data_IF_944472408764
#
_entry.id   IF_944472408764
#
_cell.length_a   1.000
_cell.length_b   1.000
_cell.length_c   1.000
_cell.angle_alpha   90.00
_cell.angle_beta   90.00
_cell.angle_gamma   90.00
#
_symmetry.space_group_name_H-M   'P 1'
#
loop_
_entity.id
_entity.type
_entity.pdbx_description
1 polymer ?
#
# COMPACT_ATOMS: atom_id res chain seq x y z
N UNK A 1 -4.44 5.29 14.28
CA UNK A 1 -4.97 5.43 13.44
C UNK A 1 -6.33 4.54 12.81
N UNK A 2 -6.03 2.84 13.51
CA UNK A 2 -7.22 1.92 13.22
C UNK A 2 -7.79 1.80 14.35
N UNK A 3 -9.27 1.73 15.01
CA UNK A 3 -9.79 1.40 16.18
C UNK A 3 -9.89 -0.05 16.29
N UNK A 4 -10.16 -0.63 15.99
CA UNK A 4 -10.07 -1.92 15.36
C UNK A 4 -11.93 -2.40 15.60
N UNK A 5 -12.66 -0.94 15.37
CA UNK A 5 -14.19 -1.07 15.68
C UNK A 5 -14.79 -0.97 14.54
N UNK A 6 -14.73 -0.02 13.69
CA UNK A 6 -15.45 0.97 12.83
C UNK A 6 -14.42 1.58 12.01
N UNK A 7 -14.70 2.18 10.86
CA UNK A 7 -13.78 2.74 9.97
C UNK A 7 -13.83 4.45 10.37
N UNK A 8 -13.92 5.06 11.47
CA UNK A 8 -13.36 6.47 11.50
C UNK A 8 -12.17 6.33 11.40
N UNK A 9 -11.62 7.72 10.75
CA UNK A 9 -10.49 8.07 10.49
C UNK A 9 -9.90 7.70 9.17
N UNK A 10 -10.50 6.52 8.79
CA UNK A 10 -10.70 6.34 6.96
C UNK A 10 -12.25 6.78 6.23
N UNK A 11 -11.80 7.09 5.18
CA UNK A 11 -13.13 6.71 4.39
C UNK A 11 -12.31 6.42 3.11
N UNK A 12 -13.64 6.22 1.36
CA UNK A 12 -13.29 5.89 0.43
C UNK A 12 -12.44 6.68 -0.55
N UNK A 13 -11.54 6.72 -1.04
CA UNK A 13 -10.86 7.44 -2.28
C UNK A 13 -12.06 8.16 -2.97
N UNK A 14 -11.49 9.26 -3.04
CA UNK A 14 -12.63 10.09 -3.82
C UNK A 14 -14.35 10.18 -3.30
N UNK A 15 -14.74 9.47 -2.01
CA UNK A 15 -15.80 9.40 -1.28
C UNK A 15 -16.67 8.50 -2.03
N UNK A 16 -15.98 7.44 -3.12
CA UNK A 16 -16.78 6.71 -3.90
C UNK A 16 -17.44 5.90 -2.96
N UNK A 17 -18.95 5.48 -3.60
CA UNK A 17 -20.00 4.73 -3.22
C UNK A 17 -19.80 2.95 -3.21
N UNK A 18 -20.11 2.39 -2.68
CA UNK A 18 -19.90 1.25 -2.70
C UNK A 18 -18.77 -0.19 -2.52
N UNK A 19 -18.61 0.21 -1.10
CA UNK A 19 -17.25 0.09 -0.25
C UNK A 19 -17.35 -1.64 -0.41
N UNK A 20 -16.27 -2.28 -0.62
CA UNK A 20 -16.03 -3.74 0.33
C UNK A 20 -15.62 -4.04 1.73
N UNK A 21 -15.36 -2.90 2.00
CA UNK A 21 -14.69 -2.58 3.57
C UNK A 21 -15.50 -2.81 4.55
N UNK A 22 -14.63 -4.01 5.71
CA UNK A 22 -15.77 -4.14 6.37
C UNK A 22 -14.81 -4.47 7.91
N UNK A 23 -14.88 -3.79 9.04
CA UNK A 23 -14.16 -4.02 10.21
C UNK A 23 -14.73 -5.47 11.11
N UNK A 24 -13.99 -6.54 10.78
CA UNK A 24 -14.60 -7.69 11.47
C UNK A 24 -13.12 -8.63 12.15
N UNK A 25 -13.69 -8.41 13.50
CA UNK A 25 -13.00 -8.97 14.96
C UNK A 25 -11.63 -8.44 14.72
N UNK A 26 -11.83 -7.05 15.00
CA UNK A 26 -10.71 -6.21 15.19
C UNK A 26 -9.88 -5.87 13.76
N UNK A 27 -10.44 -6.29 12.66
CA UNK A 27 -9.57 -6.64 11.39
C UNK A 27 -10.34 -5.86 10.35
N UNK A 28 -9.49 -4.68 9.90
CA UNK A 28 -9.79 -3.81 8.78
C UNK A 28 -9.98 -4.93 7.27
N UNK A 29 -11.19 -5.51 6.83
CA UNK A 29 -11.16 -6.23 5.79
C UNK A 29 -11.51 -5.73 4.13
N UNK A 30 -11.09 -6.10 3.36
CA UNK A 30 -11.70 -5.79 1.89
C UNK A 30 -11.63 -7.14 1.64
N UNK A 31 -12.73 -7.92 0.98
CA UNK A 31 -13.06 -9.24 0.49
C UNK A 31 -13.16 -9.08 -0.97
N UNK A 32 -13.08 -9.78 -2.29
CA UNK A 32 -13.37 -9.54 -3.33
C UNK A 32 -14.63 -10.68 -3.60
N UNK A 33 -15.85 -9.71 -4.15
CA UNK A 33 -16.96 -10.56 -3.50
C UNK A 33 -17.51 -10.30 -5.41
N UNK A 34 -17.78 -11.24 -6.04
CA UNK A 34 -18.38 -10.78 -7.37
C UNK A 34 -19.31 -10.05 -8.04
N UNK A 35 -18.82 -8.96 -8.17
CA UNK A 35 -19.26 -7.59 -8.73
C UNK A 35 -19.27 -6.60 -7.70
N UNK A 36 -19.06 -5.02 -8.32
CA UNK A 36 -19.30 -4.32 -7.58
C UNK A 36 -17.94 -3.25 -7.60
N UNK A 37 -17.86 -1.52 -7.61
CA UNK A 37 -16.90 -0.98 -6.92
C UNK A 37 -16.10 -1.57 -5.67
N UNK A 38 -14.61 -1.15 -5.70
CA UNK A 38 -13.67 -1.77 -4.45
C UNK A 38 -12.88 -0.45 -4.48
N UNK A 39 -13.15 0.79 -4.15
CA UNK A 39 -12.36 1.64 -3.54
C UNK A 39 -11.23 1.70 -2.63
N UNK A 40 -10.32 2.14 -2.76
CA UNK A 40 -9.73 2.09 -1.60
C UNK A 40 -9.62 2.85 -0.22
N UNK A 41 -9.23 2.83 0.30
CA UNK A 41 -9.40 3.74 2.03
C UNK A 41 -8.17 4.20 1.89
N UNK A 42 -8.81 5.69 2.21
CA UNK A 42 -7.69 6.79 3.29
C UNK A 42 -7.42 7.32 4.30
N UNK A 43 -6.52 7.62 4.62
CA UNK A 43 -7.06 7.94 6.32
C UNK A 43 -7.33 9.43 5.96
N UNK A 44 -8.17 10.19 6.96
CA UNK A 44 -9.23 11.29 6.94
C UNK A 44 -7.89 12.21 7.19
N UNK A 45 -6.98 11.95 7.82
CA UNK A 45 -5.90 12.87 8.67
C UNK A 45 -4.90 12.71 6.93
N UNK A 46 -3.84 13.49 6.95
CA UNK A 46 -2.45 13.50 6.14
C UNK A 46 -1.75 13.87 6.69
N UNK A 47 -0.27 13.04 6.00
CA UNK A 47 1.27 13.50 6.80
C UNK A 47 1.94 13.47 6.04
N UNK A 48 3.07 14.17 6.65
CA UNK A 48 4.49 14.63 5.50
C UNK A 48 5.19 13.40 6.25
N UNK A 49 5.61 13.57 7.52
CA UNK A 49 6.84 12.80 8.05
C UNK A 49 6.42 11.73 8.83
N UNK A 50 6.50 10.58 9.10
CA UNK A 50 5.86 9.62 10.21
C UNK A 50 6.62 8.19 9.66
N UNK A 51 6.43 7.63 10.82
CA UNK A 51 6.35 6.07 10.91
C UNK A 51 5.17 5.36 10.98
N UNK A 52 4.95 4.32 10.17
CA UNK A 52 3.51 3.57 9.87
C UNK A 52 3.93 2.47 10.02
N UNK A 53 3.31 1.86 11.11
CA UNK A 53 3.36 0.32 11.65
C UNK A 53 2.14 -0.30 11.25
N UNK A 54 2.35 -1.40 10.44
CA UNK A 54 0.94 -1.66 10.10
C UNK A 54 0.96 -3.53 9.77
N UNK A 55 0.11 -3.96 10.67
CA UNK A 55 0.01 -5.32 10.50
C UNK A 55 -0.94 -6.07 9.33
N UNK A 56 -0.93 -7.18 8.59
CA UNK A 56 -1.59 -7.15 7.58
C UNK A 56 -1.51 -8.84 6.98
N UNK A 57 -2.07 -9.39 6.32
CA UNK A 57 -2.22 -10.88 5.61
C UNK A 57 -3.22 -10.57 4.67
N UNK A 58 -2.98 -11.60 3.51
CA UNK A 58 -3.27 -11.86 2.45
C UNK A 58 -4.24 -12.91 2.11
N UNK A 59 -4.96 -13.14 1.18
CA UNK A 59 -5.16 -14.86 1.05
C UNK A 59 -4.38 -15.13 -0.39
N UNK A 60 -4.84 -16.40 -0.54
CA UNK A 60 -3.84 -16.57 -1.64
C UNK A 60 -4.30 -16.03 -2.75
N UNK A 61 -3.41 -15.71 -3.77
CA UNK A 61 -3.47 -15.41 -5.32
C UNK A 61 -3.97 -13.48 -4.72
N UNK A 62 -4.04 -13.07 -3.66
CA UNK A 62 -3.99 -11.67 -3.57
C UNK A 62 -2.85 -10.52 -4.35
N UNK A 63 -3.62 -9.59 -4.73
CA UNK A 63 -3.04 -8.66 -4.87
C UNK A 63 -3.57 -6.93 -4.37
N UNK A 64 -2.96 -6.50 -3.02
CA UNK A 64 -3.01 -5.12 -2.73
C UNK A 64 -1.94 -4.16 -2.48
N UNK A 65 -2.13 -2.89 -1.78
CA UNK A 65 -0.77 -2.27 -1.66
C UNK A 65 -1.10 -1.27 -0.62
N UNK A 66 -0.31 -0.68 0.06
CA UNK A 66 -0.03 0.37 0.92
C UNK A 66 0.57 1.45 0.09
N UNK A 67 -0.40 2.93 0.48
CA UNK A 67 0.26 3.92 -0.63
C UNK A 67 0.41 5.24 1.09
N UNK A 68 1.33 6.27 0.54
CA UNK A 68 1.47 6.91 1.33
C UNK A 68 1.87 8.90 0.51
N UNK A 69 1.47 9.56 1.18
CA UNK A 69 1.46 11.28 0.61
C UNK A 69 0.41 11.03 -1.00
N UNK A 70 -0.63 10.41 -0.99
CA UNK A 70 -1.94 9.99 -1.39
C UNK A 70 -2.55 11.63 -1.60
N UNK A 71 -2.85 11.81 -3.03
CA UNK A 71 -3.58 13.19 -3.15
C UNK A 71 -4.71 12.35 -4.16
N UNK A 72 -5.68 13.62 -4.01
CA UNK A 72 -6.74 13.35 -4.80
C UNK A 72 -7.40 13.63 -6.30
N UNK A 73 -6.56 14.52 -6.72
CA UNK A 73 -6.14 14.80 -7.92
C UNK A 73 -6.26 13.92 -9.28
N UNK A 74 -5.81 12.78 -9.15
CA UNK A 74 -5.80 11.52 -10.01
C UNK A 74 -6.78 11.09 -9.31
N UNK A 75 -6.99 10.05 -10.88
CA UNK A 75 -7.97 8.66 -10.64
C UNK A 75 -7.43 7.51 -10.02
N UNK A 76 -6.32 7.26 -9.43
CA UNK A 76 -6.17 5.98 -8.51
C UNK A 76 -5.08 6.79 -7.50
N UNK A 77 -4.84 5.76 -6.34
CA UNK A 77 -4.41 6.51 -5.10
C UNK A 77 -3.12 6.16 -5.90
N UNK A 78 -2.27 5.20 -6.47
CA UNK A 78 -1.18 5.09 -6.90
C UNK A 78 -0.75 5.98 -7.91
N UNK A 79 -1.73 7.02 -8.15
CA UNK A 79 -1.23 7.85 -9.48
C UNK A 79 -0.82 8.85 -8.49
N UNK A 80 -0.35 9.22 -7.45
CA UNK A 80 0.06 10.30 -6.10
C UNK A 80 1.18 9.67 -5.36
N UNK A 81 0.56 8.48 -4.88
CA UNK A 81 1.15 7.96 -3.57
C UNK A 81 2.33 7.07 -3.99
N UNK A 82 3.46 6.76 -3.42
CA UNK A 82 4.59 5.33 -3.39
C UNK A 82 3.97 4.32 -2.99
N UNK A 83 3.95 3.11 -3.84
CA UNK A 83 3.41 1.54 -3.17
C UNK A 83 4.32 1.43 -2.30
N UNK A 84 4.16 0.74 -1.25
CA UNK A 84 4.16 -0.46 -0.85
C UNK A 84 3.35 -1.70 -1.36
N UNK A 85 4.07 -2.23 -2.18
CA UNK A 85 3.45 -3.32 -2.54
C UNK A 85 3.03 -4.60 -1.75
N UNK A 86 1.92 -5.38 -2.17
CA UNK A 86 1.53 -6.24 -0.84
C UNK A 86 0.92 -7.34 -2.22
N UNK A 87 1.67 -8.43 -2.37
CA UNK A 87 1.21 -9.93 -3.67
C UNK A 87 1.60 -10.77 -2.70
N UNK A 88 0.80 -11.86 -3.15
CA UNK A 88 1.02 -13.30 -3.27
C UNK A 88 2.45 -13.91 -3.89
N UNK A 89 3.63 -13.62 -3.17
CA UNK A 89 4.77 -13.73 -4.16
C UNK A 89 4.91 -15.08 -4.71
N UNK A 90 4.63 -15.66 -3.91
CA UNK A 90 4.66 -17.38 -4.64
C UNK A 90 3.22 -18.05 -5.57
N UNK A 91 2.44 -17.46 -4.84
CA UNK A 91 1.31 -18.24 -5.69
C UNK A 91 0.57 -17.58 -6.44
N UNK A 92 0.48 -16.00 -6.97
CA UNK A 92 0.18 -15.41 -7.54
C UNK A 92 0.28 -15.93 -9.28
N UNK A 93 -0.80 -16.05 -9.69
CA UNK A 93 -1.10 -16.79 -11.06
C UNK A 93 -0.02 -16.63 -12.28
N UNK A 94 0.01 -15.11 -12.51
CA UNK A 94 0.64 -14.36 -13.40
C UNK A 94 2.09 -14.37 -13.03
N UNK A 95 3.17 -14.64 -13.88
CA UNK A 95 4.53 -14.39 -13.81
C UNK A 95 4.57 -12.50 -13.26
N UNK A 96 5.13 -12.86 -12.07
CA UNK A 96 5.72 -11.44 -11.41
C UNK A 96 7.41 -10.74 -11.47
N UNK A 97 7.81 -9.81 -11.64
CA UNK A 97 9.00 -9.26 -11.82
C UNK A 97 9.13 -8.85 -10.10
N UNK A 98 10.61 -8.46 -9.93
CA UNK A 98 11.18 -8.46 -9.02
C UNK A 98 10.37 -7.30 -8.00
N UNK A 99 10.31 -6.37 -8.98
CA UNK A 99 10.10 -4.85 -8.71
C UNK A 99 8.05 -4.88 -8.33
N UNK A 100 7.53 -5.99 -8.48
CA UNK A 100 5.67 -6.48 -8.17
C UNK A 100 6.23 -6.98 -7.05
N UNK A 101 6.95 -7.55 -6.41
CA UNK A 101 7.01 -8.19 -5.34
C UNK A 101 6.43 -7.77 -3.51
N UNK A 102 5.93 -7.81 -2.95
CA UNK A 102 6.00 -7.71 -1.76
C UNK A 102 7.05 -6.90 -1.34
N UNK A 103 6.49 -5.62 -0.66
CA UNK A 103 7.83 -4.89 -0.07
C UNK A 103 8.59 -4.02 -1.11
N UNK A 104 8.30 -4.41 -2.42
CA UNK A 104 8.77 -3.49 -3.17
C UNK A 104 8.09 -2.07 -3.19
N UNK A 105 8.96 -0.98 -3.71
CA UNK A 105 8.47 0.29 -4.25
C UNK A 105 8.34 -0.10 -5.52
N UNK A 106 6.70 -0.43 -5.87
CA UNK A 106 6.01 -1.06 -6.69
C UNK A 106 6.53 0.08 -8.17
N UNK A 107 6.75 -0.48 -9.40
CA UNK A 107 7.57 -0.44 -10.13
C UNK A 107 8.71 0.63 -10.61
N UNK A 108 9.31 1.08 -9.14
CA UNK A 108 10.80 1.59 -8.91
C UNK A 108 11.53 0.83 -8.38
N UNK A 109 11.65 0.46 -7.04
CA UNK A 109 12.69 -0.36 -6.58
C UNK A 109 12.08 -1.67 -6.17
N UNK A 110 12.97 -2.61 -6.50
CA UNK A 110 12.63 -4.08 -5.90
C UNK A 110 12.87 -4.55 -4.42
N UNK A 111 12.15 -4.98 -3.65
CA UNK A 111 12.63 -5.75 -2.21
C UNK A 111 13.96 -6.56 -2.36
N UNK A 112 14.77 -6.05 -1.59
CA UNK A 112 16.20 -6.77 -1.53
C UNK A 112 16.50 -8.12 -1.14
N UNK A 113 15.11 -8.63 -0.79
CA UNK A 113 14.96 -9.96 -0.03
C UNK A 113 13.30 -10.18 0.16
N UNK A 114 12.77 -11.67 0.21
CA UNK A 114 11.98 -11.74 0.27
C UNK A 114 11.66 -12.05 2.15
N UNK A 115 10.84 -11.46 2.77
CA UNK A 115 10.69 -11.80 4.25
C UNK A 115 9.25 -12.02 4.21
N UNK A 116 8.47 -12.99 3.89
CA UNK A 116 6.82 -12.73 3.50
C UNK A 116 6.63 -13.86 3.95
N UNK A 117 5.59 -13.91 5.39
CA UNK A 117 4.77 -15.06 5.75
C UNK A 117 4.22 -15.95 4.61
N UNK A 118 3.36 -16.80 4.48
CA UNK A 118 2.51 -17.76 3.81
C UNK A 118 1.55 -16.95 3.35
N UNK A 119 0.70 -16.92 2.68
CA UNK A 119 -0.51 -16.04 2.28
C UNK A 119 -1.45 -16.92 3.46
N UNK A 120 -2.42 -15.82 4.42
CA UNK A 120 -3.18 -16.59 5.91
C UNK A 120 -2.85 -15.63 6.47
N UNK A 121 -1.18 -15.99 7.06
CA UNK A 121 -0.32 -15.39 7.89
C UNK A 121 -0.01 -14.16 8.07
N UNK A 122 0.24 -13.71 9.47
CA UNK A 122 0.24 -11.83 10.10
C UNK A 122 1.78 -11.87 9.73
N UNK A 123 1.85 -10.63 8.53
CA UNK A 123 2.86 -9.84 8.29
C UNK A 123 3.27 -8.59 8.96
N UNK A 124 4.31 -8.03 9.71
CA UNK A 124 4.33 -6.79 9.69
C UNK A 124 5.44 -5.76 9.08
N UNK A 125 4.91 -4.48 8.58
CA UNK A 125 5.47 -4.03 8.24
C UNK A 125 5.48 -2.31 8.67
N UNK A 126 6.61 -2.05 8.33
CA UNK A 126 7.27 -0.68 8.83
C UNK A 126 7.78 0.38 7.38
N UNK A 127 6.98 1.72 7.40
CA UNK A 127 7.66 2.53 6.46
C UNK A 127 7.65 3.51 6.92
N UNK A 128 9.04 4.05 7.14
CA UNK A 128 9.39 5.35 7.43
C UNK A 128 9.33 6.41 6.23
N UNK A 129 9.10 7.61 6.78
CA UNK A 129 9.00 9.03 5.49
C UNK A 129 9.75 9.91 6.64
N UNK A 130 10.82 10.47 6.05
CA UNK A 130 11.52 11.32 7.01
C UNK A 130 12.27 12.54 6.01
N UNK A 131 11.56 13.47 5.91
CA UNK A 131 12.66 14.37 4.90
C UNK A 131 12.66 14.59 3.45
N UNK A 132 11.78 13.17 2.77
CA UNK A 132 11.73 12.67 1.80
C UNK A 132 12.44 11.36 1.76
N UNK A 133 13.10 10.91 2.64
CA UNK A 133 14.45 9.81 3.47
C UNK A 133 12.77 8.66 3.15
N UNK A 134 12.86 7.62 2.58
CA UNK A 134 11.48 6.55 2.90
C UNK A 134 12.42 4.93 3.16
N UNK A 135 11.70 4.77 4.26
CA UNK A 135 12.29 3.15 4.25
C UNK A 135 11.08 2.26 4.27
N UNK A 136 11.25 1.15 3.37
CA UNK A 136 10.29 -0.39 3.61
C UNK A 136 11.00 -1.43 4.21
N UNK A 137 10.57 -1.63 5.38
CA UNK A 137 10.49 -2.51 6.43
C UNK A 137 9.31 -3.71 6.32
N UNK A 138 9.87 -5.07 6.24
CA UNK A 138 8.77 -6.20 6.54
C UNK A 138 9.43 -7.50 7.69
N UNK A 139 8.81 -7.71 8.51
CA UNK A 139 8.93 -9.05 9.57
C UNK A 139 10.56 -8.72 9.96
N UNK A 140 10.67 -7.21 10.67
CA UNK A 140 12.37 -7.00 10.90
C UNK A 140 13.55 -7.04 9.95
N UNK A 141 12.83 -6.88 8.87
CA UNK A 141 14.38 -6.74 7.48
C UNK A 141 13.75 -5.81 7.12
N UNK A 142 14.53 -4.77 6.76
CA UNK A 142 14.66 -3.44 5.73
C UNK A 142 14.90 -4.06 4.77
N UNK A 143 13.56 -3.53 3.57
CA UNK A 143 13.63 -4.38 2.19
C UNK A 143 14.12 -3.26 1.22
N UNK A 144 13.96 -2.02 1.55
CA UNK A 144 13.76 -1.01 0.37
C UNK A 144 14.40 0.24 1.23
N UNK A 145 15.18 1.27 0.41
CA UNK A 145 15.46 2.28 1.21
C UNK A 145 15.71 3.40 -0.20
N UNK A 146 15.45 4.23 -0.14
CA UNK A 146 15.71 6.17 -1.51
C UNK A 146 15.11 7.52 -0.79
N UNK A 147 15.39 7.91 -1.45
CA UNK A 147 15.22 9.80 -1.32
C UNK A 147 14.18 9.86 -2.53
N UNK A 148 13.11 10.59 -1.74
CA UNK A 148 11.82 10.93 -2.83
C UNK A 148 12.53 12.15 -3.42
N UNK A 149 11.99 12.32 -5.18
CA UNK A 149 12.62 13.92 -5.39
C UNK A 149 14.04 13.86 -5.88
N UNK A 150 15.15 12.65 -5.47
CA UNK A 150 16.46 12.86 -5.65
C UNK A 150 16.51 12.62 -7.07
N UNK A 151 18.21 12.82 -7.56
CA UNK A 151 18.38 12.63 -9.02
C UNK A 151 18.20 10.97 -9.64
N UNK A 152 18.69 10.00 -8.67
CA UNK A 152 18.35 8.75 -8.80
C UNK A 152 16.72 8.31 -9.01
N UNK A 153 16.24 9.18 -7.86
CA UNK A 153 14.56 8.63 -7.98
C UNK A 153 14.11 9.22 -9.54
N UNK A 154 14.32 10.56 -9.85
CA UNK A 154 13.89 11.22 -11.56
C UNK A 154 14.05 10.20 -12.41
N UNK A 155 15.52 9.79 -12.12
CA UNK A 155 16.26 9.07 -13.20
C UNK A 155 15.20 7.45 -13.90
N UNK A 156 14.83 6.49 -12.41
CA UNK A 156 14.24 5.27 -12.26
C UNK A 156 12.98 5.72 -12.77
N UNK A 157 12.34 7.31 -12.17
CA UNK A 157 10.96 7.52 -12.90
C UNK A 157 10.22 7.45 -14.11
N UNK A 158 11.49 8.41 -14.86
CA UNK A 158 11.32 8.64 -16.35
C UNK A 158 11.70 7.43 -17.07
N UNK A 159 12.47 6.54 -16.61
CA UNK A 159 12.61 5.23 -17.13
C UNK A 159 11.83 4.22 -16.94
N UNK A 160 10.62 4.24 -16.04
CA UNK A 160 10.01 3.34 -15.94
C UNK A 160 8.41 3.41 -16.49
N UNK A 161 7.38 3.04 -15.30
CA UNK A 161 6.13 3.07 -15.46
C UNK A 161 5.28 4.29 -15.15
N UNK A 162 6.13 4.85 -14.18
CA UNK A 162 5.57 6.36 -13.79
C UNK A 162 5.92 7.34 -14.51
N UNK A 163 6.80 7.32 -15.46
CA UNK A 163 7.36 8.45 -16.51
C UNK A 163 6.54 9.70 -16.93
N UNK A 164 4.90 9.20 -17.08
CA UNK A 164 4.07 10.45 -17.70
C UNK A 164 3.19 10.75 -16.58
N UNK A 165 3.46 10.40 -15.16
CA UNK A 165 2.33 10.72 -14.09
C UNK A 165 3.13 11.82 -13.37
N UNK A 166 3.22 12.85 -13.78
CA UNK A 166 3.35 14.14 -12.78
C UNK A 166 3.59 14.02 -11.64
N UNK A 167 2.18 13.64 -11.40
CA UNK A 167 1.60 13.78 -9.74
C UNK A 167 2.48 12.38 -8.45
N UNK A 168 3.06 11.38 -9.45
CA UNK A 168 3.49 10.28 -8.58
C UNK A 168 5.18 10.66 -7.73
N UNK A 169 4.92 10.17 -6.54
CA UNK A 169 5.86 11.18 -5.50
C UNK A 169 6.12 12.42 -5.32
N UNK A 170 5.17 13.04 -5.91
CA UNK A 170 5.53 14.76 -5.81
C UNK A 170 5.07 15.50 -4.97
N UNK A 171 3.94 14.77 -4.20
CA UNK A 171 2.84 15.48 -2.86
C UNK A 171 4.47 15.31 -1.80
N UNK A 172 4.42 16.44 -0.53
CA UNK A 172 5.40 16.38 0.70
C UNK A 172 4.02 15.74 1.34
N UNK A 173 2.94 15.53 1.57
CA UNK A 173 2.36 15.65 2.44
C UNK A 173 0.70 14.96 1.75
N UNK A 174 0.34 14.11 2.33
CA UNK A 174 -0.70 13.18 1.73
C UNK A 174 -1.85 12.58 2.74
N UNK A 175 -2.61 11.68 2.11
CA UNK A 175 -3.32 10.29 3.14
C UNK A 175 -2.75 9.49 2.91
N UNK A 176 -2.43 8.44 3.60
CA UNK A 176 -2.08 7.17 3.75
C UNK A 176 -3.41 5.98 3.25
N UNK A 177 -3.25 5.25 1.77
CA UNK A 177 -4.55 4.92 1.75
C UNK A 177 -3.51 3.34 1.87
N UNK A 178 -4.83 2.49 1.78
CA UNK A 178 -4.51 0.81 2.14
C UNK A 178 -5.72 0.55 0.78
N UNK A 179 -4.84 -0.06 -0.08
CA UNK A 179 -5.63 -0.75 -1.49
C UNK A 179 -6.68 -1.73 -1.27
N UNK A 180 -7.89 -1.47 -1.75
CA UNK A 180 -8.67 -3.00 -2.07
C UNK A 180 -8.24 -4.37 -2.38
N UNK A 181 -8.07 -5.65 -2.75
CA UNK A 181 -8.22 -6.33 -3.33
C UNK A 181 -8.42 -6.19 -4.80
N UNK A 182 -7.87 -6.19 -5.32
CA UNK A 182 -7.79 -6.17 -6.99
C UNK A 182 -7.33 -6.86 -7.76
N UNK A 183 -6.65 -8.12 -7.41
CA UNK A 183 -6.22 -9.62 -7.86
C UNK A 183 -7.79 -9.90 -8.82
N UNK A 184 -7.15 -10.47 -10.21
CA UNK A 184 -8.13 -11.13 -11.18
C UNK A 184 -9.08 -12.23 -10.75
N UNK A 185 -8.68 -12.75 -9.73
CA UNK A 185 -9.04 -13.56 -9.45
C UNK A 185 -10.68 -13.72 -8.01
N UNK A 186 -11.21 -14.95 -8.13
CA UNK A 186 -12.76 -14.73 -7.08
C UNK A 186 -11.91 -14.81 -5.94
N UNK A 187 -12.34 -15.00 -4.38
CA UNK A 187 -12.48 -15.35 -3.37
C UNK A 187 -10.68 -14.67 -2.41
N UNK A 188 -10.35 -13.81 -3.46
CA UNK A 188 -9.32 -12.82 -2.95
C UNK A 188 -9.61 -12.12 -1.76
N UNK A 189 -8.76 -11.91 -0.87
CA UNK A 189 -9.27 -10.49 0.48
C UNK A 189 -7.57 -10.07 0.65
N UNK A 190 -7.38 -9.24 1.33
CA UNK A 190 -6.46 -8.30 2.32
C UNK A 190 -7.49 -8.05 3.38
N UNK A 191 -6.33 -8.00 4.40
CA UNK A 191 -6.73 -7.62 5.91
C UNK A 191 -5.50 -6.96 6.91
N UNK A 192 -6.02 -5.91 7.77
CA UNK A 192 -5.20 -4.79 8.19
C UNK A 192 -5.66 -5.11 9.87
N UNK A 193 -4.38 -4.98 10.71
CA UNK A 193 -4.88 -4.32 12.12
C UNK A 193 -3.98 -3.72 11.94
N UNK A 194 -3.71 -3.20 13.81
CA UNK A 194 -2.80 -2.76 14.83
C UNK A 194 -1.82 -1.51 13.69
N UNK A 195 -3.08 -0.33 12.89
CA UNK A 195 -2.42 0.50 12.11
C UNK A 195 -2.09 0.90 13.22
N UNK A 196 -1.01 1.87 12.83
CA UNK A 196 -0.38 2.95 13.79
C UNK A 196 0.49 3.82 13.68
N UNK A 197 0.82 5.73 13.14
CA UNK A 197 1.37 6.04 13.02
C UNK A 197 1.70 6.84 14.21
N UNK A 198 3.04 7.45 13.75
CA UNK A 198 3.72 8.15 14.55
C UNK A 198 4.58 9.06 14.04
N UNK A 199 4.07 10.39 13.90
CA UNK A 199 4.46 11.81 13.00
C UNK A 199 5.79 11.89 13.41
N UNK A 200 6.56 12.27 12.71
CA UNK A 200 8.53 12.32 13.28
C UNK A 200 8.81 13.94 13.23
#
# INVERSE_FOLDING_TARGET
>A
MFNGKDLNGWRTYKNIEGSSWEVKSGTLCSEKSSGGKNPDLISTEMYENFELAIDWKISPKANSGIMFHVTEDNDATYESGPEYQLIDNKGYPDKIEDWQKTGANYAMQPASVDATNNPGELNHAVIIVNKGHVEHWLNGKKLVEYELGSDKWKVQKAAGKWKDVAAYGAAKTGHIAVQATHSGFANTGVYFKNIKIKPL
#
